data_IF_521257195318
#
_entry.id   IF_521257195318
#
_cell.length_a   1.000
_cell.length_b   1.000
_cell.length_c   1.000
_cell.angle_alpha   90.00
_cell.angle_beta   90.00
_cell.angle_gamma   90.00
#
_symmetry.space_group_name_H-M   'P 1'
#
loop_
_entity.id
_entity.type
_entity.pdbx_description
1 polymer ?
#
# COMPACT_ATOMS: atom_id res chain seq x y z
N UNK A 1 13.81 -0.89 -10.07
CA UNK A 1 12.82 -0.25 -9.22
C UNK A 1 13.11 1.36 -9.92
N UNK A 2 12.07 2.10 -9.97
CA UNK A 2 12.27 3.62 -10.27
C UNK A 2 12.00 4.44 -9.29
N UNK A 3 12.94 5.25 -8.77
CA UNK A 3 12.92 6.37 -7.45
C UNK A 3 12.59 7.76 -7.94
N UNK A 4 12.55 8.20 -6.58
CA UNK A 4 12.35 9.76 -7.20
C UNK A 4 12.97 11.19 -6.08
N UNK A 5 13.14 11.61 -6.30
CA UNK A 5 14.36 12.80 -5.13
C UNK A 5 13.45 12.71 -3.75
N UNK A 6 11.90 12.76 -3.48
CA UNK A 6 11.24 12.72 -2.41
C UNK A 6 11.95 11.35 -1.29
N UNK A 7 12.31 10.45 -2.09
CA UNK A 7 12.94 9.62 -1.19
C UNK A 7 14.05 9.63 -0.49
N UNK A 8 15.19 10.47 -1.68
CA UNK A 8 16.65 11.02 -1.14
C UNK A 8 16.37 11.98 -0.25
N UNK A 9 15.45 12.65 -0.04
CA UNK A 9 15.12 13.75 0.58
C UNK A 9 14.87 13.60 1.85
N UNK A 10 13.89 12.58 1.95
CA UNK A 10 13.75 11.75 3.39
C UNK A 10 14.98 11.15 3.98
N UNK A 11 15.86 9.90 3.33
CA UNK A 11 16.80 8.93 3.66
C UNK A 11 17.71 10.21 4.17
N UNK A 12 17.89 10.85 3.35
CA UNK A 12 18.74 11.90 3.83
C UNK A 12 18.83 13.51 4.81
N UNK A 13 17.87 13.36 4.84
CA UNK A 13 17.18 14.91 5.58
C UNK A 13 18.22 15.48 6.79
N UNK A 14 18.51 14.66 7.50
CA UNK A 14 19.32 15.37 8.71
C UNK A 14 20.47 16.13 8.36
N UNK A 15 21.04 15.42 6.71
CA UNK A 15 22.42 16.28 6.21
C UNK A 15 22.27 17.56 5.36
N UNK A 16 20.20 17.36 5.02
CA UNK A 16 20.24 18.57 3.64
C UNK A 16 19.98 20.48 4.32
N UNK A 17 20.83 21.28 3.15
CA UNK A 17 21.01 21.98 3.79
C UNK A 17 19.86 23.04 3.04
N UNK A 18 19.51 22.33 1.86
CA UNK A 18 18.14 22.80 1.22
C UNK A 18 17.62 22.00 -0.23
N UNK A 19 16.19 21.89 -0.31
CA UNK A 19 15.68 21.55 -2.03
C UNK A 19 14.59 22.50 -2.25
N UNK A 20 14.70 22.15 -3.58
CA UNK A 20 13.84 22.15 -4.69
C UNK A 20 13.13 20.97 -5.59
N UNK A 21 11.42 20.91 -5.01
CA UNK A 21 11.27 19.33 -5.06
C UNK A 21 9.93 19.88 -6.28
N UNK A 22 9.81 19.35 -7.71
CA UNK A 22 8.72 20.26 -8.36
C UNK A 22 7.95 18.92 -9.25
N UNK A 23 8.35 17.54 -9.15
CA UNK A 23 8.28 16.49 -9.61
C UNK A 23 6.67 16.00 -8.75
N UNK A 24 6.08 14.99 -9.69
CA UNK A 24 5.38 14.34 -9.29
C UNK A 24 5.47 13.05 -8.30
N UNK A 25 5.46 13.16 -6.79
CA UNK A 25 6.09 12.23 -5.92
C UNK A 25 5.37 10.41 -6.26
N UNK A 26 4.18 10.72 -7.30
CA UNK A 26 3.50 9.51 -7.09
C UNK A 26 3.99 8.98 -8.75
N UNK A 27 4.85 9.74 -9.52
CA UNK A 27 5.41 9.34 -10.91
C UNK A 27 7.19 8.94 -10.66
N UNK A 28 7.78 8.02 -10.43
CA UNK A 28 8.93 7.40 -10.33
C UNK A 28 9.81 7.69 -11.43
N UNK A 29 10.87 8.65 -11.72
CA UNK A 29 11.47 8.00 -12.50
C UNK A 29 12.83 8.00 -12.63
N UNK A 30 13.80 8.32 -11.69
CA UNK A 30 15.30 7.81 -11.35
C UNK A 30 15.17 6.31 -11.22
N UNK A 31 16.63 5.46 -12.49
CA UNK A 31 16.67 4.15 -12.52
C UNK A 31 17.87 4.29 -11.70
N UNK A 32 18.98 5.11 -12.42
CA UNK A 32 20.08 4.94 -11.26
C UNK A 32 20.45 6.50 -11.04
N UNK A 33 21.79 6.49 -10.31
CA UNK A 33 22.69 7.79 -10.45
C UNK A 33 23.80 8.06 -10.88
N UNK A 34 24.47 9.02 -11.15
CA UNK A 34 25.38 9.07 -11.98
C UNK A 34 26.47 10.35 -11.43
N UNK A 35 27.71 10.58 -11.52
CA UNK A 35 28.16 12.37 -11.36
C UNK A 35 28.32 12.43 -12.63
N UNK A 36 27.99 13.80 -12.36
CA UNK A 36 27.28 14.68 -13.39
C UNK A 36 28.78 15.20 -14.26
N UNK A 37 28.51 15.00 -15.44
CA UNK A 37 29.88 15.30 -16.82
C UNK A 37 29.73 16.66 -17.24
N UNK A 38 30.70 17.39 -17.04
CA UNK A 38 30.96 18.86 -17.54
C UNK A 38 30.91 18.91 -19.29
N UNK A 39 31.30 17.52 -19.29
CA UNK A 39 30.81 17.56 -21.32
C UNK A 39 29.29 17.07 -21.60
N UNK A 40 29.27 16.54 -20.64
CA UNK A 40 27.41 16.02 -20.84
C UNK A 40 26.87 16.84 -22.22
N UNK A 41 26.34 15.97 -23.36
CA UNK A 41 25.65 16.82 -24.17
C UNK A 41 23.66 16.73 -24.29
N UNK A 42 23.22 15.91 -23.16
CA UNK A 42 22.01 15.44 -23.10
C UNK A 42 21.81 14.60 -21.89
N UNK A 43 20.78 15.13 -21.20
CA UNK A 43 20.58 15.25 -19.58
C UNK A 43 19.54 14.31 -19.80
N UNK A 44 19.21 13.17 -19.00
CA UNK A 44 17.74 12.04 -19.23
C UNK A 44 17.01 12.40 -17.39
N UNK A 45 15.78 12.23 -17.39
CA UNK A 45 14.70 12.57 -16.65
C UNK A 45 14.78 11.19 -15.97
N UNK A 46 15.70 10.14 -16.37
CA UNK A 46 15.70 8.82 -15.56
C UNK A 46 17.11 8.31 -14.44
N UNK A 47 18.09 9.45 -14.72
CA UNK A 47 19.19 9.52 -13.81
C UNK A 47 19.07 10.86 -12.77
N UNK A 48 19.83 10.51 -11.77
CA UNK A 48 20.06 11.12 -10.38
C UNK A 48 21.38 11.96 -11.12
N UNK A 49 21.94 12.87 -11.42
CA UNK A 49 22.84 13.70 -11.01
C UNK A 49 23.95 14.08 -10.25
N UNK A 50 24.73 13.48 -9.54
CA UNK A 50 25.52 14.15 -8.86
C UNK A 50 26.70 15.15 -8.96
N UNK A 51 27.09 16.10 -8.24
CA UNK A 51 28.41 16.77 -9.13
C UNK A 51 28.30 18.03 -7.29
N UNK A 52 29.82 18.75 -7.48
CA UNK A 52 30.04 19.42 -6.69
C UNK A 52 29.22 21.15 -7.61
N UNK A 53 29.22 22.00 -6.70
CA UNK A 53 28.32 23.55 -7.30
C UNK A 53 29.13 23.78 -8.51
N UNK A 54 30.76 23.85 -8.66
CA UNK A 54 31.71 24.32 -9.43
C UNK A 54 31.00 23.68 -11.04
N UNK A 55 30.89 22.38 -10.70
CA UNK A 55 30.75 21.64 -12.22
C UNK A 55 29.18 21.82 -12.57
N UNK A 56 28.04 21.61 -11.30
CA UNK A 56 26.52 22.14 -11.82
C UNK A 56 26.98 24.20 -12.63
N UNK A 57 27.48 24.61 -11.97
CA UNK A 57 27.51 25.85 -12.45
C UNK A 57 28.17 26.09 -13.74
N UNK A 58 29.03 25.30 -14.08
CA UNK A 58 29.49 24.96 -15.27
C UNK A 58 28.30 24.18 -16.33
N UNK A 59 28.12 23.81 -16.03
CA UNK A 59 26.96 22.78 -16.75
C UNK A 59 25.63 23.43 -16.77
N UNK A 60 25.20 24.63 -16.10
CA UNK A 60 23.94 25.20 -15.91
C UNK A 60 23.31 25.89 -16.73
N UNK A 61 24.20 26.43 -17.91
CA UNK A 61 23.27 27.20 -18.99
C UNK A 61 22.96 26.17 -20.32
N UNK A 62 23.63 25.07 -20.30
CA UNK A 62 23.05 23.56 -20.99
C UNK A 62 21.68 22.74 -20.35
N UNK A 63 21.79 22.97 -18.83
CA UNK A 63 20.88 22.29 -18.14
C UNK A 63 19.37 23.02 -18.52
N UNK A 64 19.76 24.43 -18.38
CA UNK A 64 18.45 25.35 -19.09
C UNK A 64 17.81 25.31 -20.16
N UNK A 65 18.45 25.16 -20.71
CA UNK A 65 18.73 25.20 -22.46
C UNK A 65 17.87 24.08 -22.68
N UNK A 66 18.19 22.69 -21.96
CA UNK A 66 17.17 21.76 -22.43
C UNK A 66 16.05 21.76 -21.90
N UNK A 67 15.73 22.04 -20.53
CA UNK A 67 14.62 22.40 -19.83
C UNK A 67 13.59 23.43 -20.71
N UNK A 68 13.84 24.33 -21.13
CA UNK A 68 13.35 24.90 -21.98
C UNK A 68 12.84 24.87 -23.72
N UNK A 69 13.79 23.69 -23.55
CA UNK A 69 13.31 22.77 -25.21
C UNK A 69 12.45 21.90 -24.86
N UNK A 70 12.09 20.72 -23.59
CA UNK A 70 11.43 20.32 -22.86
C UNK A 70 10.93 20.30 -21.50
N UNK A 71 10.22 21.12 -21.27
CA UNK A 71 9.38 21.81 -20.54
C UNK A 71 8.76 20.49 -19.29
N UNK A 72 8.50 19.28 -20.09
CA UNK A 72 7.36 18.27 -19.46
C UNK A 72 8.36 17.37 -19.07
N UNK A 73 9.76 17.54 -19.32
CA UNK A 73 10.77 16.87 -18.39
C UNK A 73 11.37 17.65 -17.38
N UNK A 74 11.56 17.09 -16.52
CA UNK A 74 12.03 17.02 -14.72
C UNK A 74 13.20 16.20 -14.58
N UNK A 75 14.37 17.41 -14.51
CA UNK A 75 15.67 16.58 -14.19
C UNK A 75 15.97 16.40 -12.82
N UNK A 76 16.76 15.48 -12.29
CA UNK A 76 16.94 15.49 -11.01
C UNK A 76 18.26 15.94 -10.83
N UNK A 77 18.41 16.34 -9.79
CA UNK A 77 20.27 16.66 -9.29
C UNK A 77 20.30 16.40 -7.93
N UNK A 78 21.42 16.23 -7.33
CA UNK A 78 22.24 16.14 -5.64
C UNK A 78 23.28 17.30 -5.73
N UNK A 79 23.65 18.20 -5.20
CA UNK A 79 24.83 19.29 -5.58
C UNK A 79 25.52 19.37 -3.81
N UNK A 80 26.94 18.93 -3.85
CA UNK A 80 27.68 19.46 -2.58
C UNK A 80 28.08 20.98 -2.87
N UNK A 81 27.38 21.94 -1.77
CA UNK A 81 27.47 22.95 -2.03
C UNK A 81 26.34 23.68 -2.81
N UNK A 82 26.32 25.59 -2.74
CA UNK A 82 25.27 26.03 -3.09
C UNK A 82 25.31 25.84 -5.10
N UNK A 83 23.54 25.51 -5.12
CA UNK A 83 23.37 25.31 -6.90
C UNK A 83 23.30 26.47 -7.21
N UNK A 84 23.46 26.72 -8.78
CA UNK A 84 22.91 28.25 -9.40
C UNK A 84 21.62 28.65 -8.82
N UNK A 85 21.02 29.76 -8.88
CA UNK A 85 19.54 30.00 -8.39
C UNK A 85 18.90 30.29 -9.66
N UNK A 86 19.52 29.97 -11.15
CA UNK A 86 18.51 29.48 -11.89
C UNK A 86 17.86 28.10 -12.29
N UNK A 87 18.87 27.18 -11.59
CA UNK A 87 18.20 25.46 -11.00
C UNK A 87 17.19 25.25 -9.80
N UNK A 88 17.52 26.47 -9.19
CA UNK A 88 17.11 26.54 -7.61
C UNK A 88 15.38 26.85 -7.97
N UNK A 89 15.40 27.53 -9.02
CA UNK A 89 14.05 28.69 -8.95
C UNK A 89 13.31 27.93 -10.38
N UNK A 90 13.55 26.37 -10.94
CA UNK A 90 13.35 25.97 -11.68
C UNK A 90 12.25 25.52 -11.68
N UNK A 91 11.24 25.02 -12.15
CA UNK A 91 9.42 24.23 -11.77
C UNK A 91 10.34 23.17 -12.84
N UNK A 92 11.02 23.09 -13.83
CA UNK A 92 11.10 21.40 -14.49
C UNK A 92 12.71 21.00 -14.10
N UNK A 93 13.19 21.23 -12.85
CA UNK A 93 14.45 21.12 -12.23
C UNK A 93 13.94 20.88 -10.21
N UNK A 94 13.78 18.66 -10.54
CA UNK A 94 14.14 18.45 -9.08
C UNK A 94 16.02 18.29 -8.17
N UNK A 95 16.06 19.66 -7.13
CA UNK A 95 17.26 19.37 -6.93
C UNK A 95 17.28 19.60 -5.11
N UNK A 96 18.41 18.29 -4.43
CA UNK A 96 18.85 18.50 -3.12
C UNK A 96 19.94 19.20 -3.01
N UNK A 97 20.50 19.89 -2.42
CA UNK A 97 21.76 20.65 -1.79
C UNK A 97 22.41 20.55 -0.11
N UNK A 98 23.44 19.98 -0.46
CA UNK A 98 24.56 19.72 0.58
C UNK A 98 25.34 20.93 1.39
N UNK A 99 25.41 21.48 2.69
CA UNK A 99 26.60 22.20 2.81
C UNK A 99 27.74 21.76 2.07
N UNK A 100 28.92 23.04 2.68
CA UNK A 100 30.47 22.29 1.94
C UNK A 100 30.94 21.57 2.86
N UNK A 101 30.51 20.70 4.29
CA UNK A 101 30.91 19.78 4.79
C UNK A 101 30.60 18.44 3.96
N UNK A 102 29.98 18.10 2.99
CA UNK A 102 30.06 17.00 2.11
C UNK A 102 30.45 17.18 0.69
N UNK A 103 31.29 16.03 0.46
CA UNK A 103 31.85 16.01 -0.85
C UNK A 103 31.42 14.78 -1.76
N UNK A 104 31.35 15.32 -3.01
CA UNK A 104 30.88 14.67 -3.77
C UNK A 104 30.71 13.01 -3.76
N UNK A 105 31.97 12.54 -3.34
CA UNK A 105 32.26 11.21 -3.37
C UNK A 105 31.14 10.55 -2.13
N UNK A 106 31.25 11.13 -0.94
CA UNK A 106 30.38 10.51 -0.09
C UNK A 106 28.75 10.87 -0.04
N UNK A 107 28.75 11.85 -1.05
CA UNK A 107 27.03 11.86 -1.80
C UNK A 107 27.23 10.65 -2.45
N UNK A 108 27.87 10.62 -3.36
CA UNK A 108 27.61 9.82 -4.28
C UNK A 108 27.47 8.30 -3.91
N UNK A 109 28.24 7.82 -2.91
CA UNK A 109 28.15 6.59 -1.80
C UNK A 109 26.85 6.74 -0.94
N UNK A 110 26.31 7.33 -0.69
CA UNK A 110 25.09 7.60 0.30
C UNK A 110 23.98 7.41 -0.76
N UNK A 111 24.16 8.19 -1.67
CA UNK A 111 23.10 7.81 -2.73
C UNK A 111 23.04 6.13 -3.23
N UNK A 112 24.29 5.48 -3.80
CA UNK A 112 24.52 4.07 -4.15
C UNK A 112 23.65 3.33 -2.55
N UNK A 113 24.19 3.66 -1.66
CA UNK A 113 23.74 2.46 -0.82
C UNK A 113 21.89 2.75 -0.61
N UNK A 114 21.81 3.59 -0.58
CA UNK A 114 19.77 3.78 -0.66
C UNK A 114 19.34 3.27 -1.73
N UNK A 115 20.01 3.48 -3.43
CA UNK A 115 19.63 2.50 -4.63
C UNK A 115 19.58 1.10 -4.04
N UNK A 116 20.66 0.81 -3.45
CA UNK A 116 21.35 -0.68 -3.54
C UNK A 116 20.41 -1.54 -2.43
N UNK A 117 19.83 -0.26 -1.27
CA UNK A 117 19.06 -0.80 -0.67
C UNK A 117 17.44 -1.13 -0.59
N UNK A 118 16.98 -0.52 -1.35
CA UNK A 118 15.68 0.00 -2.02
C UNK A 118 15.65 -1.81 -3.04
N UNK A 119 16.47 -1.88 -4.13
CA UNK A 119 16.47 -2.61 -5.27
C UNK A 119 16.75 -3.97 -4.50
N UNK A 120 17.24 -4.02 -3.63
CA UNK A 120 17.76 -5.57 -2.85
C UNK A 120 16.40 -5.54 -2.06
N UNK A 121 15.33 -4.89 -1.49
CA UNK A 121 14.25 -5.23 -0.64
C UNK A 121 13.43 -5.67 -1.45
N UNK A 122 13.28 -4.60 -3.36
CA UNK A 122 12.02 -5.12 -4.19
C UNK A 122 12.23 -6.40 -4.56
N UNK A 123 14.09 -7.30 -4.80
CA UNK A 123 14.51 -7.92 -5.05
C UNK A 123 13.72 -9.11 -4.39
N UNK A 124 14.16 -9.09 -2.65
CA UNK A 124 13.49 -10.09 -1.35
C UNK A 124 12.22 -9.97 -1.57
N UNK A 125 11.26 -8.76 -1.93
CA UNK A 125 9.63 -8.70 -1.97
C UNK A 125 9.32 -9.73 -3.26
N UNK A 126 10.05 -9.85 -4.72
CA UNK A 126 9.87 -10.81 -5.69
C UNK A 126 10.13 -12.10 -5.65
N UNK A 127 11.09 -12.21 -4.35
CA UNK A 127 11.78 -13.53 -4.50
C UNK A 127 10.75 -14.66 -3.27
N UNK A 128 9.77 -13.98 -2.30
CA UNK A 128 8.95 -14.16 -1.38
C UNK A 128 7.76 -14.34 -2.20
N UNK A 129 6.98 -13.61 -3.02
CA UNK A 129 6.03 -13.99 -4.01
C UNK A 129 5.91 -14.94 -5.12
N UNK A 130 7.46 -15.08 -5.90
CA UNK A 130 7.93 -16.32 -6.46
C UNK A 130 8.19 -18.05 -5.95
N UNK A 131 7.93 -17.71 -4.42
CA UNK A 131 8.39 -18.76 -3.64
C UNK A 131 6.80 -19.33 -3.26
N UNK A 132 5.67 -18.27 -3.22
CA UNK A 132 4.68 -18.72 -2.42
C UNK A 132 4.62 -18.63 -1.22
N UNK A 133 5.12 -17.33 -0.73
CA UNK A 133 5.47 -16.67 0.94
C UNK A 133 3.67 -15.97 0.79
N UNK A 134 3.25 -15.54 1.40
CA UNK A 134 1.77 -15.09 1.60
C UNK A 134 2.40 -13.33 2.21
N UNK A 135 0.79 -12.76 2.44
CA UNK A 135 0.97 -11.10 2.67
C UNK A 135 1.64 -10.80 4.07
N UNK A 136 1.87 -11.73 5.62
CA UNK A 136 2.32 -11.65 6.07
C UNK A 136 3.93 -11.72 6.40
N UNK A 137 4.83 -12.21 5.29
CA UNK A 137 6.47 -12.34 4.55
C UNK A 137 6.44 -10.98 4.06
N UNK A 138 5.70 -10.71 3.25
CA UNK A 138 5.99 -9.53 2.57
C UNK A 138 5.91 -8.08 3.19
N UNK A 139 5.04 -7.94 4.52
CA UNK A 139 4.96 -7.22 5.25
C UNK A 139 5.91 -7.28 6.51
N UNK A 140 6.19 -7.92 6.85
CA UNK A 140 7.64 -8.80 7.77
C UNK A 140 8.88 -7.94 7.24
N UNK A 141 8.99 -8.49 5.97
CA UNK A 141 10.18 -7.83 4.50
C UNK A 141 10.38 -6.37 4.86
N UNK A 142 9.34 -5.71 5.03
CA UNK A 142 9.16 -4.66 4.39
C UNK A 142 9.24 -2.89 5.48
N UNK A 143 9.11 -3.65 6.78
CA UNK A 143 8.78 -3.21 8.55
C UNK A 143 9.84 -2.26 8.68
N UNK A 144 11.41 -2.58 8.57
CA UNK A 144 12.66 -2.61 8.10
C UNK A 144 13.11 -1.35 7.34
N UNK A 145 12.46 -1.27 6.54
CA UNK A 145 12.60 -0.63 5.27
C UNK A 145 11.89 0.80 5.15
N UNK A 146 10.54 0.53 5.45
CA UNK A 146 9.25 1.62 5.98
C UNK A 146 9.77 2.62 7.22
N UNK A 147 10.40 1.87 8.36
CA UNK A 147 10.76 2.54 9.48
C UNK A 147 9.55 2.40 10.46
N UNK A 148 8.25 2.08 9.58
CA UNK A 148 6.74 2.29 10.70
C UNK A 148 5.79 1.43 10.68
N UNK A 149 4.56 0.97 11.12
CA UNK A 149 3.81 0.22 11.64
C UNK A 149 3.07 -0.55 9.97
N UNK A 150 3.29 -1.16 9.50
CA UNK A 150 2.16 -1.89 8.54
C UNK A 150 1.22 -2.68 8.81
N UNK A 151 -0.07 -2.10 8.00
CA UNK A 151 -1.45 -2.84 8.38
C UNK A 151 -1.55 -3.00 6.44
N UNK A 152 -2.10 -4.47 6.75
CA UNK A 152 -2.93 -4.54 5.08
C UNK A 152 -4.28 -5.63 6.06
N UNK A 153 -5.49 -4.83 5.24
CA UNK A 153 -6.97 -5.14 5.51
C UNK A 153 -7.51 -5.36 3.85
N UNK A 154 -8.53 -6.63 4.29
CA UNK A 154 -9.62 -6.35 3.72
C UNK A 154 -10.24 -5.15 3.57
N UNK A 155 -11.87 -5.07 2.48
CA UNK A 155 -12.46 -3.97 2.52
C UNK A 155 -13.58 -4.38 3.15
N UNK A 156 -13.22 -5.23 4.89
CA UNK A 156 -14.37 -5.50 5.55
C UNK A 156 -13.90 -5.14 6.93
N UNK A 157 -12.54 -4.78 6.47
CA UNK A 157 -11.16 -3.97 7.91
C UNK A 157 -10.76 -5.31 8.47
N UNK A 158 -10.73 -6.61 8.32
CA UNK A 158 -10.11 -7.66 8.60
C UNK A 158 -8.57 -7.55 8.23
N UNK A 159 -7.77 -8.08 9.33
CA UNK A 159 -6.54 -7.77 9.16
C UNK A 159 -5.84 -8.91 8.73
N UNK A 160 -5.09 -8.80 7.89
CA UNK A 160 -4.24 -9.78 7.22
C UNK A 160 -2.65 -9.55 7.38
N UNK A 161 -2.66 -8.85 7.80
CA UNK A 161 -1.12 -8.99 8.02
C UNK A 161 -0.67 -7.53 9.13
N UNK A 162 -0.24 -7.64 9.89
CA UNK A 162 0.42 -6.32 10.71
C UNK A 162 1.55 -6.09 11.52
N UNK A 163 2.61 -5.79 11.19
CA UNK A 163 4.07 -5.40 11.85
C UNK A 163 4.25 -3.93 12.23
N UNK A 164 4.69 -3.94 13.69
CA UNK A 164 4.73 -3.20 14.63
C UNK A 164 6.28 -2.72 14.03
N UNK A 165 7.25 -1.77 13.64
CA UNK A 165 8.68 -1.50 13.59
C UNK A 165 9.56 -1.73 15.05
N UNK A 166 9.03 -0.95 15.70
CA UNK A 166 9.58 -1.15 16.96
C UNK A 166 8.89 -1.20 18.29
N UNK A 167 8.80 -1.80 19.13
CA UNK A 167 8.06 -1.81 20.16
C UNK A 167 7.84 -0.76 21.34
N UNK A 168 7.86 0.19 20.80
CA UNK A 168 7.42 1.66 22.04
C UNK A 168 6.49 1.19 22.21
N UNK A 169 6.74 1.15 23.95
CA UNK A 169 5.10 1.42 24.72
C UNK A 169 4.24 2.32 24.36
N UNK A 170 3.48 2.20 23.24
CA UNK A 170 2.04 2.70 22.63
C UNK A 170 1.40 3.19 24.22
N UNK A 171 0.96 4.61 24.06
CA UNK A 171 0.23 4.47 25.24
C UNK A 171 -0.81 3.66 25.57
N UNK A 172 -1.18 3.41 27.12
CA UNK A 172 -2.38 1.93 27.08
C UNK A 172 -3.33 2.22 26.29
N UNK A 173 -4.17 3.27 25.72
CA UNK A 173 -5.20 4.06 24.89
C UNK A 173 -4.52 3.42 23.21
N UNK A 174 -3.66 2.94 22.94
CA UNK A 174 -3.36 2.47 21.42
C UNK A 174 -2.88 0.99 21.63
N UNK A 175 -3.17 0.40 22.74
CA UNK A 175 -2.82 -1.20 22.61
C UNK A 175 -4.16 -1.66 22.11
N UNK A 176 -4.60 -1.51 20.87
CA UNK A 176 -5.78 -1.91 20.35
C UNK A 176 -5.03 -3.52 19.83
N UNK A 177 -5.49 -3.92 20.64
CA UNK A 177 -4.89 -5.28 19.79
C UNK A 177 -5.30 -5.88 18.35
N UNK A 178 -4.55 -5.16 17.36
CA UNK A 178 -4.78 -5.31 16.11
C UNK A 178 -3.74 -6.75 15.88
N UNK A 179 -4.55 -7.83 15.92
CA UNK A 179 -3.95 -9.22 15.79
C UNK A 179 -4.80 -9.76 14.27
N UNK A 180 -3.71 -10.44 13.36
CA UNK A 180 -3.76 -11.12 12.07
C UNK A 180 -5.25 -11.83 12.30
N UNK A 181 -5.84 -11.65 11.54
CA UNK A 181 -7.21 -12.61 11.74
C UNK A 181 -8.36 -11.71 12.16
N UNK A 182 -8.13 -10.94 12.83
CA UNK A 182 -8.81 -9.89 13.79
C UNK A 182 -9.73 -8.93 12.63
N UNK A 183 -10.47 -8.14 13.14
CA UNK A 183 -10.96 -6.82 12.95
C UNK A 183 -10.18 -5.70 13.27
N UNK A 184 -10.63 -4.76 12.57
CA UNK A 184 -10.37 -3.16 13.04
C UNK A 184 -11.28 -3.07 14.16
N UNK A 185 -10.87 -2.50 15.27
CA UNK A 185 -12.05 -2.01 15.82
C UNK A 185 -12.86 -0.99 15.20
N UNK A 186 -14.33 -1.05 15.70
CA UNK A 186 -15.46 0.07 15.18
C UNK A 186 -14.97 1.54 15.54
N UNK A 187 -14.26 2.21 15.86
CA UNK A 187 -13.91 3.19 15.71
C UNK A 187 -13.12 3.98 14.73
N UNK A 188 -12.11 2.62 14.36
CA UNK A 188 -11.38 3.07 13.09
C UNK A 188 -12.04 3.18 11.92
N UNK A 189 -13.42 1.91 11.97
CA UNK A 189 -13.50 1.92 10.51
C UNK A 189 -14.68 2.67 10.76
N UNK A 190 -14.94 3.50 11.39
CA UNK A 190 -16.31 4.30 11.72
C UNK A 190 -15.42 5.96 11.46
N UNK A 191 -13.75 6.24 11.23
CA UNK A 191 -13.30 7.06 11.26
C UNK A 191 -13.12 8.41 10.15
N UNK A 192 -14.36 7.66 9.23
CA UNK A 192 -14.63 8.10 7.81
C UNK A 192 -13.52 8.52 6.94
N UNK A 193 -12.38 8.73 7.52
CA UNK A 193 -11.23 9.15 6.67
C UNK A 193 -11.18 7.44 6.08
N UNK A 194 -11.25 6.29 6.17
CA UNK A 194 -11.22 5.23 4.92
C UNK A 194 -11.95 5.82 4.21
N UNK A 195 -13.12 6.05 4.04
CA UNK A 195 -13.98 6.65 3.16
C UNK A 195 -13.28 7.13 1.94
N UNK A 196 -12.62 8.81 2.50
CA UNK A 196 -12.23 9.88 1.70
C UNK A 196 -10.98 9.88 1.16
N UNK A 197 -10.13 9.08 2.06
CA UNK A 197 -8.97 8.28 1.35
C UNK A 197 -9.44 6.85 0.31
N UNK A 198 -10.57 6.27 0.55
CA UNK A 198 -11.02 5.20 -0.27
C UNK A 198 -11.49 6.42 -1.52
N UNK A 199 -11.96 6.45 -1.20
CA UNK A 199 -12.91 7.27 -2.74
C UNK A 199 -11.48 8.30 -3.39
N UNK A 200 -10.38 8.89 -3.24
CA UNK A 200 -9.68 9.20 -4.02
C UNK A 200 -8.85 8.06 -4.41
N UNK A 201 -8.56 7.14 -3.47
CA UNK A 201 -7.81 5.86 -3.73
C UNK A 201 -7.97 4.72 -5.12
N UNK A 202 -9.27 5.06 -5.24
CA UNK A 202 -10.41 4.27 -6.09
C UNK A 202 -10.05 4.66 -7.34
N UNK A 203 -9.93 5.70 -7.36
CA UNK A 203 -9.69 6.34 -9.09
C UNK A 203 -8.25 6.72 -9.24
N UNK A 204 -7.47 6.55 -8.35
CA UNK A 204 -5.72 6.88 -8.46
C UNK A 204 -5.21 5.83 -8.61
N UNK A 205 -4.99 4.31 -7.96
CA UNK A 205 -4.17 3.55 -7.68
C UNK A 205 -3.00 3.78 -7.28
N UNK A 206 -2.80 5.18 -6.74
CA UNK A 206 -1.43 5.69 -6.23
C UNK A 206 -1.48 5.49 -4.59
N UNK A 207 -0.57 5.85 -3.92
CA UNK A 207 -0.40 5.77 -2.74
C UNK A 207 -1.39 6.82 -2.41
N UNK A 208 -2.05 7.03 -1.24
CA UNK A 208 -2.81 8.19 -0.62
C UNK A 208 -2.41 9.03 0.71
N UNK A 209 -2.51 10.60 0.92
CA UNK A 209 -2.28 10.71 2.20
C UNK A 209 -3.40 10.85 2.77
N UNK A 210 -3.38 10.97 4.43
CA UNK A 210 -4.44 11.25 5.14
C UNK A 210 -4.01 11.20 6.79
N UNK A 211 -5.10 11.64 7.69
CA UNK A 211 -5.38 11.43 9.00
C UNK A 211 -6.04 10.41 9.40
N UNK A 212 -5.44 9.78 10.48
CA UNK A 212 -6.42 8.77 11.27
C UNK A 212 -6.41 9.58 12.76
N UNK A 213 -7.93 9.71 12.72
CA UNK A 213 -8.57 10.57 13.95
C UNK A 213 -8.58 9.51 15.01
N UNK A 214 -8.80 8.58 15.13
CA UNK A 214 -8.96 7.50 16.19
C UNK A 214 -7.32 7.25 16.57
N UNK A 215 -6.46 7.25 16.09
CA UNK A 215 -5.12 7.07 16.58
C UNK A 215 -4.24 8.34 16.34
N UNK A 216 -4.97 9.38 15.84
CA UNK A 216 -4.15 10.91 15.87
C UNK A 216 -3.40 10.43 15.10
N UNK A 217 -2.78 10.07 14.32
CA UNK A 217 -1.42 9.52 13.58
C UNK A 217 -1.76 10.38 11.77
N UNK A 218 -0.61 10.31 10.99
CA UNK A 218 -0.99 10.05 9.89
C UNK A 218 -0.83 9.06 9.01
N UNK A 219 -1.32 8.84 7.96
CA UNK A 219 -1.39 7.58 7.31
C UNK A 219 -1.24 7.68 5.66
N UNK A 220 -0.63 6.63 5.12
CA UNK A 220 -0.42 6.40 3.73
C UNK A 220 -1.25 5.34 3.05
N UNK A 221 -1.82 5.33 2.17
CA UNK A 221 -2.88 4.04 2.38
C UNK A 221 -2.86 3.69 0.90
N UNK A 222 -2.57 2.47 0.87
CA UNK A 222 -2.61 1.96 -0.99
C UNK A 222 -3.87 0.96 -1.22
N UNK A 223 -4.67 1.71 -2.61
CA UNK A 223 -5.43 0.55 -2.59
C UNK A 223 -4.57 -0.88 -3.38
N UNK A 224 -5.33 -1.77 -3.25
CA UNK A 224 -4.64 -3.10 -4.05
C UNK A 224 -5.35 -3.66 -4.85
N UNK A 225 -5.73 -3.84 -5.80
CA UNK A 225 -6.56 -4.28 -7.07
C UNK A 225 -6.03 -5.69 -7.10
N UNK A 226 -6.57 -6.74 -6.64
CA UNK A 226 -6.11 -8.30 -6.41
C UNK A 226 -6.14 -9.14 -7.55
N UNK A 227 -7.00 -8.42 -9.22
CA UNK A 227 -7.77 -9.03 -9.84
C UNK A 227 -8.56 -9.76 -9.89
N UNK A 228 -9.21 -9.78 -9.02
CA UNK A 228 -10.30 -10.28 -8.37
C UNK A 228 -12.11 -9.27 -7.88
N UNK A 229 -12.65 -9.67 -7.64
CA UNK A 229 -14.13 -8.91 -7.00
C UNK A 229 -13.74 -8.37 -5.91
N UNK A 230 -12.50 -8.46 -5.17
CA UNK A 230 -12.23 -7.71 -4.33
C UNK A 230 -11.19 -6.51 -3.99
N UNK A 231 -11.14 -6.15 -3.26
CA UNK A 231 -9.61 -4.68 -3.19
C UNK A 231 -8.83 -5.40 -2.08
N UNK A 232 -7.78 -4.64 -1.73
CA UNK A 232 -6.87 -4.72 -0.43
C UNK A 232 -6.53 -3.49 -0.03
N UNK A 233 -6.31 -3.00 1.52
CA UNK A 233 -5.86 -2.17 1.41
C UNK A 233 -4.59 -2.66 2.40
N UNK A 234 -3.21 -1.51 1.86
CA UNK A 234 -2.00 -1.50 2.59
C UNK A 234 -1.91 0.05 3.27
N UNK A 235 -1.74 0.17 4.80
CA UNK A 235 -1.70 1.41 5.11
C UNK A 235 -0.43 0.94 5.90
N UNK A 236 0.28 2.84 5.90
CA UNK A 236 2.04 2.51 6.86
C UNK A 236 1.16 3.91 7.93
N UNK A 237 1.28 3.44 8.78
CA UNK A 237 1.20 4.78 9.85
C UNK A 237 2.03 5.06 10.59
N UNK A 238 2.24 6.41 11.03
CA UNK A 238 3.19 7.22 11.54
C UNK A 238 3.26 6.99 12.72
N UNK A 239 3.60 5.99 13.12
CA UNK A 239 3.66 5.70 14.62
C UNK A 239 4.73 5.63 15.38
N UNK A 240 5.96 5.72 14.54
CA UNK A 240 7.90 6.08 15.02
C UNK A 240 8.24 7.01 14.42
N UNK A 241 7.76 7.24 12.81
CA UNK A 241 8.66 8.72 12.50
C UNK A 241 7.19 9.14 11.66
N UNK A 242 7.38 10.64 11.27
CA UNK A 242 6.31 10.74 10.37
C UNK A 242 6.43 10.53 8.73
N UNK A 243 5.40 10.34 8.37
CA UNK A 243 4.78 9.63 7.17
C UNK A 243 5.55 10.96 6.10
N UNK A 244 6.05 10.53 5.05
CA UNK A 244 6.28 11.54 3.83
C UNK A 244 6.26 11.30 2.48
N UNK A 245 5.85 12.41 1.43
CA UNK A 245 6.19 11.87 0.04
C UNK A 245 7.02 10.75 -0.59
N UNK A 246 8.10 10.71 0.28
CA UNK A 246 9.18 9.55 -0.10
C UNK A 246 8.88 7.99 0.62
N UNK A 247 8.29 7.64 1.41
CA UNK A 247 6.98 6.80 1.71
C UNK A 247 6.71 6.28 0.69
N UNK A 248 5.86 6.97 -0.20
CA UNK A 248 4.30 6.94 -0.80
C UNK A 248 5.45 5.78 -1.84
N UNK A 249 6.84 5.83 -2.29
CA UNK A 249 7.23 4.58 -3.22
C UNK A 249 7.06 3.52 -2.60
N UNK A 250 7.66 3.30 -1.34
CA UNK A 250 7.82 1.67 -0.40
C UNK A 250 6.73 1.25 -0.46
N UNK A 251 5.36 2.57 -0.09
CA UNK A 251 4.13 1.87 -0.08
C UNK A 251 3.59 1.22 -1.65
N UNK A 252 4.15 1.99 -2.64
CA UNK A 252 3.76 1.52 -4.20
C UNK A 252 4.29 0.21 -3.83
N UNK A 253 5.38 -0.27 -3.78
CA UNK A 253 6.08 -1.20 -4.30
C UNK A 253 5.72 -2.42 -3.32
N UNK A 254 5.49 -2.22 -1.68
CA UNK A 254 5.14 -3.50 -1.14
C UNK A 254 3.09 -3.33 -1.83
N UNK A 255 2.68 -2.72 -2.30
CA UNK A 255 1.60 -2.79 -2.97
C UNK A 255 1.26 -3.80 -4.08
N UNK A 256 2.26 -3.00 -4.34
CA UNK A 256 3.01 -4.33 -6.00
C UNK A 256 2.69 -5.36 -5.74
N UNK A 257 3.60 -5.38 -4.86
CA UNK A 257 4.13 -7.13 -4.57
C UNK A 257 3.42 -8.30 -4.20
N UNK A 258 2.03 -7.32 -2.93
CA UNK A 258 0.97 -7.92 -2.79
C UNK A 258 0.24 -8.18 -4.09
N UNK A 259 -0.27 -7.10 -4.50
CA UNK A 259 -1.06 -7.59 -6.40
C UNK A 259 -0.58 -8.95 -6.71
N UNK A 260 0.81 -8.37 -6.87
CA UNK A 260 1.56 -10.16 -8.05
C UNK A 260 1.22 -11.02 -7.12
N UNK A 261 1.37 -10.90 -5.76
CA UNK A 261 1.44 -12.26 -5.24
C UNK A 261 -0.39 -12.79 -5.05
N UNK A 262 -1.60 -11.76 -4.93
CA UNK A 262 -2.77 -12.13 -5.62
C UNK A 262 -2.66 -12.95 -6.89
N UNK A 263 -2.42 -12.20 -7.86
CA UNK A 263 -2.67 -12.54 -8.95
C UNK A 263 -2.21 -13.79 -9.64
N UNK A 264 -1.01 -13.75 -9.04
CA UNK A 264 0.04 -15.55 -9.04
C UNK A 264 -1.06 -16.44 -8.58
N UNK A 265 -1.71 -16.54 -7.41
CA UNK A 265 -2.35 -17.61 -6.11
C UNK A 265 -3.41 -17.54 -6.27
N UNK A 266 -4.53 -16.63 -6.30
CA UNK A 266 -5.37 -16.23 -6.21
C UNK A 266 -6.10 -15.82 -4.70
N UNK A 267 -7.19 -16.07 -4.31
CA UNK A 267 -7.73 -15.70 -3.54
C UNK A 267 -7.15 -16.26 -1.99
N UNK A 268 -7.06 -17.79 -2.50
CA UNK A 268 -6.23 -18.73 -1.18
C UNK A 268 -4.96 -18.28 -0.42
N UNK A 269 -3.92 -17.39 -1.10
CA UNK A 269 -3.24 -16.68 -0.44
C UNK A 269 -3.68 -15.47 0.61
N UNK A 270 -5.06 -14.58 0.59
CA UNK A 270 -5.95 -14.30 1.44
C UNK A 270 -6.32 -15.57 2.82
N UNK A 271 -5.18 -15.69 3.49
CA UNK A 271 -4.97 -16.57 4.13
C UNK A 271 -6.06 -16.57 5.80
N UNK A 272 -7.25 -16.77 5.13
CA UNK A 272 -8.52 -16.56 6.03
C UNK A 272 -8.78 -17.74 5.75
N UNK A 273 -8.94 -18.72 6.71
CA UNK A 273 -10.05 -19.90 6.84
C UNK A 273 -11.47 -19.32 5.93
N UNK A 274 -12.16 -18.54 6.54
CA UNK A 274 -13.28 -17.73 5.74
C UNK A 274 -13.32 -17.46 4.78
N UNK A 275 -12.06 -16.39 3.82
CA UNK A 275 -12.09 -15.77 2.29
C UNK A 275 -12.11 -17.31 1.52
N UNK A 276 -11.60 -18.02 2.01
CA UNK A 276 -11.52 -19.41 1.54
C UNK A 276 -12.67 -20.23 1.30
N UNK A 277 -13.73 -20.12 2.21
CA UNK A 277 -14.62 -20.32 2.06
C UNK A 277 -16.14 -19.93 1.88
N UNK A 278 -15.99 -18.75 1.85
CA UNK A 278 -16.78 -17.77 0.90
C UNK A 278 -16.64 -17.15 -0.39
N UNK A 279 -15.45 -17.53 -0.76
CA UNK A 279 -15.26 -17.92 -2.33
C UNK A 279 -15.95 -19.08 -2.86
N UNK A 280 -15.48 -20.14 -2.38
CA UNK A 280 -16.41 -21.47 -2.31
C UNK A 280 -17.64 -21.26 -2.51
N UNK A 281 -18.55 -21.45 -1.56
CA UNK A 281 -20.17 -20.70 -1.35
C UNK A 281 -20.08 -19.63 -2.04
N UNK A 282 -19.74 -18.59 -2.28
CA UNK A 282 -19.88 -17.95 -3.76
C UNK A 282 -20.01 -18.62 -5.25
N UNK A 283 -18.98 -19.41 -5.43
CA UNK A 283 -19.26 -19.96 -6.42
C UNK A 283 -19.86 -21.10 -6.25
N UNK A 284 -20.62 -22.12 -5.62
CA UNK A 284 -21.45 -22.68 -5.44
C UNK A 284 -22.99 -21.57 -5.72
N UNK A 285 -23.34 -20.39 -5.43
CA UNK A 285 -24.62 -20.02 -5.40
C UNK A 285 -24.46 -19.27 -6.82
N UNK A 286 -23.11 -19.24 -7.51
CA UNK A 286 -23.31 -18.44 -8.62
C UNK A 286 -23.16 -19.80 -9.61
N UNK A 287 -23.60 -21.37 -9.20
CA UNK A 287 -23.49 -22.02 -10.26
C UNK A 287 -22.58 -22.33 -10.49
N UNK A 288 -21.33 -21.88 -10.33
CA UNK A 288 -19.74 -21.98 -10.77
C UNK A 288 -19.35 -23.70 -10.26
N UNK A 289 -18.56 -24.35 -11.28
CA UNK A 289 -18.23 -25.77 -11.33
C UNK A 289 -17.10 -25.49 -10.03
N UNK A 290 -17.39 -26.26 -8.72
CA UNK A 290 -16.65 -26.74 -7.62
C UNK A 290 -16.34 -28.18 -7.55
N UNK A 291 -15.33 -28.30 -7.14
CA UNK A 291 -14.68 -29.79 -7.35
C UNK A 291 -14.98 -30.48 -5.56
N UNK A 292 -15.48 -31.26 -5.85
CA UNK A 292 -15.97 -32.25 -4.76
C UNK A 292 -14.96 -32.41 -3.17
N UNK A 293 -13.87 -32.66 -3.76
CA UNK A 293 -12.44 -32.22 -2.61
C UNK A 293 -12.32 -31.08 -2.15
N UNK A 294 -12.99 -29.43 -2.85
CA UNK A 294 -13.18 -28.82 -2.74
C UNK A 294 -14.39 -28.21 -1.30
N UNK A 295 -14.94 -28.74 -2.04
CA UNK A 295 -16.39 -28.76 -1.28
C UNK A 295 -16.15 -29.65 0.54
N UNK A 296 -15.61 -30.51 0.29
CA UNK A 296 -15.68 -31.56 1.24
C UNK A 296 -14.53 -30.58 2.45
N UNK A 297 -13.29 -30.13 1.83
CA UNK A 297 -12.41 -28.84 2.57
C UNK A 297 -13.00 -27.84 3.19
N UNK A 298 -13.75 -27.26 2.68
CA UNK A 298 -15.28 -26.12 2.97
C UNK A 298 -15.81 -26.75 4.09
N UNK A 299 -16.44 -27.41 4.14
CA UNK A 299 -17.51 -28.43 4.69
C UNK A 299 -17.14 -28.46 6.16
N UNK A 300 -15.68 -29.11 5.79
CA UNK A 300 -14.67 -29.37 7.48
C UNK A 300 -13.90 -27.96 8.16
N UNK A 301 -13.84 -26.56 7.18
CA UNK A 301 -14.08 -25.60 7.75
C UNK A 301 -14.46 -25.37 8.39
N UNK A 302 -15.95 -25.03 7.88
CA UNK A 302 -17.39 -24.52 8.43
C UNK A 302 -17.65 -25.64 9.47
N UNK A 303 -17.23 -26.79 9.78
CA UNK A 303 -17.95 -27.81 11.07
C UNK A 303 -19.02 -28.37 10.15
N UNK A 304 -19.23 -28.09 9.10
CA UNK A 304 -20.76 -29.14 8.64
C UNK A 304 -20.67 -30.48 8.19
N UNK A 305 -21.06 -30.91 8.87
CA UNK A 305 -21.72 -33.12 8.88
C UNK A 305 -22.52 -32.85 7.04
N UNK A 306 -21.98 -34.06 6.54
CA UNK A 306 -22.40 -33.93 4.98
C UNK A 306 -23.38 -34.39 4.82
N UNK A 307 -24.19 -35.33 4.96
CA UNK A 307 -25.49 -36.47 4.92
C UNK A 307 -26.79 -36.13 5.11
N UNK A 308 -26.90 -35.26 6.53
CA UNK A 308 -28.27 -35.19 7.33
C UNK A 308 -28.35 -33.39 7.76
N UNK A 309 -27.50 -32.43 7.20
CA UNK A 309 -27.45 -31.43 7.38
C UNK A 309 -28.15 -30.59 6.74
N UNK A 310 -29.13 -29.74 7.34
CA UNK A 310 -30.25 -29.34 6.70
C UNK A 310 -29.92 -27.43 6.67
N UNK A 311 -29.63 -26.55 5.32
CA UNK A 311 -29.17 -25.51 5.13
C UNK A 311 -30.44 -24.40 4.69
N UNK A 312 -30.14 -23.04 5.42
CA UNK A 312 -31.04 -22.10 4.78
C UNK A 312 -30.10 -20.79 4.24
N UNK A 313 -30.67 -20.28 2.97
CA UNK A 313 -29.84 -19.53 2.36
C UNK A 313 -30.77 -18.10 2.62
N UNK A 314 -30.13 -16.94 3.21
CA UNK A 314 -31.30 -15.77 3.20
C UNK A 314 -30.55 -14.49 2.38
N UNK A 315 -30.72 -14.13 1.56
CA UNK A 315 -30.69 -12.89 0.78
C UNK A 315 -31.26 -11.55 1.43
N UNK A 316 -30.10 -10.87 1.91
CA UNK A 316 -30.89 -9.35 2.22
C UNK A 316 -29.88 -8.31 1.21
N UNK A 317 -31.08 -7.45 0.81
CA UNK A 317 -30.55 -6.47 -0.28
C UNK A 317 -30.82 -4.90 0.60
N UNK A 318 -30.26 -4.34 -0.40
CA UNK A 318 -30.53 -2.91 0.01
C UNK A 318 -32.49 -2.42 -0.30
N UNK A 319 -33.05 -1.64 0.62
CA UNK A 319 -34.37 -1.50 0.47
C UNK A 319 -34.54 -0.75 -0.92
N UNK A 320 -35.53 -0.78 -1.69
CA UNK A 320 -36.00 0.48 -2.92
C UNK A 320 -35.83 1.70 -2.37
N UNK A 321 -36.20 2.17 -0.98
CA UNK A 321 -35.90 3.43 -0.63
C UNK A 321 -35.07 3.93 0.17
N UNK A 322 -33.80 3.60 -0.43
CA UNK A 322 -32.09 3.74 0.31
C UNK A 322 -31.79 3.84 -1.59
N UNK A 323 -31.45 5.30 -1.67
CA UNK A 323 -31.12 6.04 -3.32
C UNK A 323 -29.53 6.31 -2.09
N UNK A 324 -28.42 5.35 -2.71
CA UNK A 324 -26.96 5.38 -2.03
C UNK A 324 -26.33 5.55 -3.04
N UNK A 325 -25.81 6.90 -3.11
CA UNK A 325 -24.16 6.98 -4.72
C UNK A 325 -23.82 5.95 -5.00
N UNK A 326 -23.61 5.81 -6.04
CA UNK A 326 -22.98 4.28 -6.45
C UNK A 326 -21.23 4.18 -6.40
N UNK A 327 -20.43 5.04 -5.27
CA UNK A 327 -19.49 4.81 -4.67
C UNK A 327 -19.74 4.42 -3.46
N UNK A 328 -20.96 4.25 -2.76
CA UNK A 328 -21.18 4.28 -1.26
C UNK A 328 -21.47 2.97 -0.93
N UNK A 329 -21.68 2.00 -2.07
CA UNK A 329 -22.27 1.55 -1.43
C UNK A 329 -22.02 -0.36 -1.27
N UNK A 330 -20.17 -0.20 -1.01
CA UNK A 330 -19.73 -1.66 -0.63
C UNK A 330 -19.54 -1.76 0.72
N UNK A 331 -18.99 -1.05 1.44
CA UNK A 331 -18.92 -1.08 3.21
C UNK A 331 -20.16 -1.31 3.72
N UNK A 332 -21.47 -0.93 3.59
CA UNK A 332 -22.36 -1.13 4.25
C UNK A 332 -22.82 -2.66 4.03
N UNK A 333 -22.37 -3.45 2.70
CA UNK A 333 -22.70 -4.98 2.83
C UNK A 333 -21.96 -5.51 3.33
N UNK A 334 -20.55 -5.04 3.15
CA UNK A 334 -19.53 -5.64 4.14
C UNK A 334 -19.33 -5.63 5.51
N UNK A 335 -19.67 -4.80 5.70
CA UNK A 335 -20.09 -4.11 7.44
C UNK A 335 -21.08 -5.43 8.33
N UNK A 336 -22.26 -5.27 7.32
CA UNK A 336 -23.22 -5.78 7.60
C UNK A 336 -23.23 -7.30 7.78
N UNK A 337 -22.69 -7.89 6.52
CA UNK A 337 -22.09 -9.29 6.34
C UNK A 337 -20.97 -9.93 7.33
N UNK A 338 -20.35 -9.25 7.88
CA UNK A 338 -19.09 -9.55 9.04
C UNK A 338 -20.42 -9.38 10.16
N UNK A 339 -21.24 -8.50 10.60
CA UNK A 339 -22.32 -8.33 12.08
C UNK A 339 -23.11 -9.76 11.88
N UNK A 340 -23.43 -9.98 10.54
CA UNK A 340 -24.41 -11.15 10.73
C UNK A 340 -23.59 -12.45 10.92
N UNK A 341 -22.44 -12.35 9.89
CA UNK A 341 -21.60 -13.47 10.37
C UNK A 341 -21.06 -13.65 11.90
N UNK A 342 -20.70 -12.98 12.68
CA UNK A 342 -20.76 -12.83 14.27
C UNK A 342 -21.77 -12.91 14.50
N UNK A 343 -23.25 -12.65 14.94
CA UNK A 343 -24.01 -12.69 15.73
C UNK A 343 -24.55 -14.15 15.02
N UNK A 344 -24.60 -14.58 13.80
CA UNK A 344 -25.58 -16.23 13.98
C UNK A 344 -24.91 -17.30 13.92
N UNK A 345 -23.10 -17.29 13.50
CA UNK A 345 -22.05 -18.21 13.60
C UNK A 345 -22.36 -18.75 12.61
N UNK A 346 -22.06 -18.02 11.13
CA UNK A 346 -22.70 -18.35 10.06
C UNK A 346 -21.98 -17.79 9.05
N UNK A 347 -21.60 -18.22 7.78
CA UNK A 347 -20.58 -17.57 6.83
C UNK A 347 -22.17 -16.18 5.81
N UNK A 348 -21.36 -15.25 5.87
CA UNK A 348 -21.93 -14.35 4.91
C UNK A 348 -21.26 -13.24 4.48
N UNK A 349 -21.60 -13.44 3.00
CA UNK A 349 -20.54 -12.55 2.04
C UNK A 349 -21.45 -11.93 1.04
N UNK A 350 -20.97 -11.10 0.17
CA UNK A 350 -21.76 -10.59 -0.96
C UNK A 350 -21.60 -10.80 -2.33
N UNK A 351 -22.41 -10.69 -3.13
CA UNK A 351 -22.44 -10.54 -4.09
C UNK A 351 -23.37 -10.12 -4.77
N UNK A 352 -22.60 -9.08 -5.40
CA UNK A 352 -22.91 -7.81 -6.08
C UNK A 352 -23.35 -6.55 -5.05
N UNK A 353 -24.71 -6.31 -4.78
CA UNK A 353 -25.56 -5.35 -3.27
C UNK A 353 -26.55 -6.64 -2.70
N UNK A 354 -25.87 -7.79 -2.61
CA UNK A 354 -27.15 -8.59 -1.77
C UNK A 354 -25.60 -9.40 -0.74
N UNK A 355 -26.17 -9.38 0.20
CA UNK A 355 -25.43 -10.12 1.52
C UNK A 355 -26.43 -11.85 1.63
N UNK A 356 -24.91 -12.82 1.21
CA UNK A 356 -25.73 -13.96 0.94
C UNK A 356 -25.43 -14.50 2.30
N UNK A 357 -26.51 -15.40 3.30
CA UNK A 357 -25.96 -15.75 4.41
C UNK A 357 -26.25 -17.00 4.16
N UNK A 358 -25.29 -18.13 4.87
CA UNK A 358 -26.17 -19.63 4.74
C UNK A 358 -26.00 -19.70 5.95
N UNK A 359 -27.12 -20.52 6.65
CA UNK A 359 -27.20 -21.02 7.68
C UNK A 359 -27.32 -23.05 8.01
N UNK A 360 -26.63 -23.45 8.25
CA UNK A 360 -26.57 -24.79 8.69
C UNK A 360 -28.05 -24.59 10.74
N UNK A 361 -28.92 -25.34 9.76
CA UNK A 361 -30.22 -25.43 10.72
C UNK A 361 -30.04 -26.72 11.83
N UNK A 362 -29.00 -27.71 11.23
CA UNK A 362 -29.13 -28.62 12.40
C UNK A 362 -27.88 -28.83 13.50
N UNK A 363 -27.09 -27.20 13.35
CA UNK A 363 -26.60 -26.73 14.61
C UNK A 363 -27.87 -26.17 16.00
N UNK A 364 -27.44 -27.23 16.59
CA UNK A 364 -28.30 -27.00 18.37
C UNK A 364 -28.41 -25.51 18.68
N UNK A 365 -26.95 -24.74 18.03
CA UNK A 365 -27.30 -22.82 18.63
C UNK A 365 -28.15 -22.02 18.23
N UNK A 366 -28.50 -22.86 17.65
CA UNK A 366 -29.27 -21.80 16.95
C UNK A 366 -31.29 -21.88 17.58
N UNK A 367 -31.70 -22.57 18.35
CA UNK A 367 -32.72 -22.70 18.67
C UNK A 367 -32.76 -22.35 20.74
N UNK A 368 -32.20 -21.25 20.80
CA UNK A 368 -32.36 -20.75 22.33
C UNK A 368 -32.83 -19.26 22.19
#
# INVERSE_FOLDING_TARGET
MKLNLYLFHKEMAETIAGSNLNSDWNNPKIDYACLLSPTEGHYSQSILYISDESTLAASCNRIVRQIESSPSSILSFICAGTPPEALINSSSCDILWFDDSHDVPQLFHSVQQIIHRFSSWENNLNSIVSQGGGIPELVEASVNIIRNDICVTDPSGRVLAYRIFRNKMLSQKQTCQIAEGSFLPDDMVADGLIDEIRENSFHSKLPTFGRMRSFDCDVIQSTIDTGHDYLLISSIHSNYQPVEKGDCIASAVLAKAIRKLCLNYGPAIVNSTYTNTHSILRALVLKNAVSDSTLTQCSSILGWQKENDEYACFCLGPSPSLQLGEGFLMRPYVAISNYVQAQLDAPAFTIDKTIVVIINLSREALIN
#
